data_IF_820397161100
#
_entry.id   IF_820397161100
#
_cell.length_a   1.000
_cell.length_b   1.000
_cell.length_c   1.000
_cell.angle_alpha   90.00
_cell.angle_beta   90.00
_cell.angle_gamma   90.00
#
_symmetry.space_group_name_H-M   'P 1'
#
loop_
_entity.id
_entity.type
_entity.pdbx_description
1 polymer ?
#
# COMPACT_ATOMS: atom_id res chain seq x y z
N UNK A 1 1.18 -36.17 16.24
CA UNK A 1 1.06 -35.42 17.76
C UNK A 1 1.88 -34.36 17.64
N UNK A 2 0.87 -32.65 17.38
CA UNK A 2 1.57 -31.84 17.53
C UNK A 2 1.44 -31.49 19.25
N UNK A 3 2.71 -30.71 19.61
CA UNK A 3 2.21 -30.16 21.27
C UNK A 3 1.82 -29.11 21.11
N UNK A 4 1.19 -28.81 22.01
CA UNK A 4 0.17 -27.67 22.51
C UNK A 4 1.39 -26.91 23.07
N UNK A 5 1.75 -26.14 22.45
CA UNK A 5 2.55 -24.73 23.00
C UNK A 5 1.37 -24.09 24.01
N UNK A 6 1.69 -24.42 25.00
CA UNK A 6 0.79 -23.32 26.05
C UNK A 6 1.70 -21.94 26.37
N UNK A 7 2.45 -21.27 25.51
CA UNK A 7 2.13 -19.83 26.04
C UNK A 7 1.66 -18.98 25.33
N UNK A 8 0.24 -18.81 26.72
CA UNK A 8 -0.50 -18.04 26.51
C UNK A 8 -0.69 -16.68 25.62
N UNK A 9 -1.68 -16.49 24.84
CA UNK A 9 -2.34 -16.15 24.76
C UNK A 9 -3.15 -15.39 25.52
N UNK A 10 -2.51 -14.15 26.22
CA UNK A 10 -3.03 -13.17 26.95
C UNK A 10 -2.96 -11.49 26.32
N UNK A 11 -4.05 -11.18 26.39
CA UNK A 11 -4.24 -9.71 26.06
C UNK A 11 -2.63 -9.07 25.76
N UNK A 12 -2.71 -8.72 24.84
CA UNK A 12 -1.20 -7.81 24.11
C UNK A 12 -0.61 -6.57 25.62
N UNK A 13 0.42 -7.02 26.61
CA UNK A 13 0.83 -6.32 27.47
C UNK A 13 1.09 -4.59 27.01
N UNK A 14 1.39 -4.52 25.72
CA UNK A 14 0.81 -3.45 25.76
C UNK A 14 -0.74 -2.65 25.42
N UNK A 15 -1.41 -3.42 24.94
CA UNK A 15 -2.63 -2.52 25.25
C UNK A 15 -3.07 -2.63 26.59
N UNK A 16 -2.78 -3.46 27.17
CA UNK A 16 -2.86 -3.35 28.65
C UNK A 16 -2.13 -1.97 29.42
N UNK A 17 -1.08 -1.95 29.15
CA UNK A 17 -0.12 -0.63 29.64
C UNK A 17 -0.71 0.64 29.05
N UNK A 18 -0.80 0.49 27.83
CA UNK A 18 -1.48 2.01 26.80
C UNK A 18 -3.18 2.35 27.41
N UNK A 19 -3.81 1.26 27.75
CA UNK A 19 -5.22 1.61 28.19
C UNK A 19 -5.47 2.14 29.65
N UNK A 20 -4.29 1.35 30.17
CA UNK A 20 -3.72 2.04 31.45
C UNK A 20 -3.44 3.69 32.18
N UNK A 21 -3.35 4.15 30.69
CA UNK A 21 -2.87 5.57 30.45
C UNK A 21 -1.77 5.29 30.28
N UNK A 22 -0.19 4.37 29.85
CA UNK A 22 0.54 4.39 29.29
C UNK A 22 0.89 4.48 28.08
N UNK A 23 2.16 5.07 27.67
CA UNK A 23 2.74 4.80 26.88
C UNK A 23 3.80 3.85 26.02
N UNK A 24 3.27 2.91 24.97
CA UNK A 24 3.74 1.85 24.39
C UNK A 24 4.30 1.84 23.02
N UNK A 25 5.31 1.32 22.65
CA UNK A 25 5.14 1.13 21.16
C UNK A 25 5.18 -0.27 21.02
N UNK A 26 4.78 -0.91 20.42
CA UNK A 26 4.49 -1.89 19.69
C UNK A 26 5.53 -2.89 19.19
N UNK A 27 5.95 -4.00 19.00
CA UNK A 27 7.09 -4.59 18.15
C UNK A 27 6.71 -4.50 16.67
N UNK A 28 5.52 -4.05 15.75
CA UNK A 28 5.26 -3.16 14.32
C UNK A 28 5.73 -1.88 14.76
N UNK A 29 6.30 -1.15 15.37
CA UNK A 29 6.48 0.25 15.89
C UNK A 29 4.97 1.21 15.75
N UNK A 30 3.67 0.51 16.62
CA UNK A 30 3.06 1.17 16.24
C UNK A 30 3.22 2.11 17.86
N UNK A 31 3.00 3.36 18.26
CA UNK A 31 3.11 4.43 19.57
C UNK A 31 1.72 3.65 19.60
N UNK A 32 1.38 3.41 20.95
CA UNK A 32 0.39 3.69 21.79
C UNK A 32 -0.05 4.36 23.11
N UNK A 33 -0.14 6.00 22.93
CA UNK A 33 -0.29 6.79 23.91
C UNK A 33 -1.68 6.84 25.01
N UNK A 34 -1.84 6.09 25.75
CA UNK A 34 -2.59 6.36 26.86
C UNK A 34 -3.28 7.66 27.36
N UNK A 35 -1.77 8.21 27.08
CA UNK A 35 -2.09 9.90 27.60
C UNK A 35 -2.60 10.64 26.79
N UNK A 36 -2.79 10.63 25.69
CA UNK A 36 -3.12 10.83 24.24
C UNK A 36 -4.42 10.52 23.79
N UNK A 37 -4.65 9.96 23.90
CA UNK A 37 -5.71 8.84 23.34
C UNK A 37 -6.05 7.83 23.73
N UNK A 38 -7.75 7.72 23.79
CA UNK A 38 -8.82 6.57 24.74
C UNK A 38 -8.58 5.67 23.86
N UNK A 39 -7.47 4.38 24.64
CA UNK A 39 -7.49 3.09 24.66
C UNK A 39 -8.48 1.91 24.78
N UNK A 40 -9.13 1.15 24.11
CA UNK A 40 -9.83 0.43 25.03
C UNK A 40 -8.60 -1.03 25.81
N UNK A 41 -8.73 -1.38 27.19
CA UNK A 41 -8.32 -2.80 27.13
C UNK A 41 -9.01 -3.72 26.34
N UNK A 42 -7.67 -4.92 26.20
CA UNK A 42 -8.12 -5.95 25.43
C UNK A 42 -9.52 -6.67 26.31
N UNK A 43 -10.27 -7.44 25.51
CA UNK A 43 -11.43 -8.28 26.12
C UNK A 43 -11.24 -9.17 27.23
N UNK A 44 -11.91 -9.51 27.99
CA UNK A 44 -11.81 -10.17 28.75
C UNK A 44 -11.70 -11.63 28.19
N UNK A 45 -10.75 -12.71 28.41
CA UNK A 45 -10.81 -13.59 27.62
C UNK A 45 -12.30 -14.41 28.28
N UNK A 46 -12.90 -14.88 27.31
CA UNK A 46 -14.32 -15.81 27.59
C UNK A 46 -13.82 -17.47 27.09
N UNK A 47 -14.62 -18.09 26.84
CA UNK A 47 -14.58 -19.67 26.81
C UNK A 47 -15.20 -19.70 25.41
N UNK A 48 -15.81 -18.93 24.68
CA UNK A 48 -16.28 -19.03 23.80
C UNK A 48 -15.73 -18.40 22.35
N UNK A 49 -14.51 -18.35 22.08
CA UNK A 49 -13.44 -17.84 20.65
C UNK A 49 -14.19 -18.17 20.15
N UNK A 50 -15.69 -18.54 19.43
CA UNK A 50 -16.35 -18.71 18.46
C UNK A 50 -16.17 -17.61 17.38
N UNK A 51 -16.37 -16.77 17.85
CA UNK A 51 -16.80 -15.63 17.04
C UNK A 51 -15.49 -13.98 17.26
N UNK A 52 -14.40 -14.21 17.76
CA UNK A 52 -13.45 -13.07 17.98
C UNK A 52 -12.24 -13.22 16.63
N UNK A 53 -11.52 -12.11 16.83
CA UNK A 53 -10.68 -12.41 15.92
C UNK A 53 -9.53 -12.33 16.83
N UNK A 54 -8.26 -12.92 17.16
CA UNK A 54 -7.43 -12.52 17.93
C UNK A 54 -6.34 -11.74 17.85
N UNK A 55 -6.11 -10.64 18.43
CA UNK A 55 -5.32 -9.60 18.32
C UNK A 55 -4.28 -9.42 17.23
N UNK A 56 -3.88 -10.73 17.95
CA UNK A 56 -2.25 -11.42 17.22
C UNK A 56 -2.09 -11.27 15.41
N UNK A 57 -3.39 -11.54 15.00
CA UNK A 57 -3.23 -12.16 13.86
C UNK A 57 -3.84 -10.42 13.12
N UNK A 58 -4.27 -9.63 14.02
CA UNK A 58 -4.43 -8.76 13.04
C UNK A 58 -3.33 -7.67 13.07
N UNK A 59 -2.54 -7.84 14.14
CA UNK A 59 -0.59 -7.36 14.32
C UNK A 59 0.09 -8.05 13.23
N UNK A 60 -0.33 -9.44 13.29
CA UNK A 60 0.46 -9.86 11.65
C UNK A 60 0.13 -9.56 10.44
N UNK A 61 -1.23 -9.04 10.30
CA UNK A 61 -1.59 -8.68 8.83
C UNK A 61 -1.16 -7.17 8.86
N UNK A 62 -1.35 -6.33 10.22
CA UNK A 62 -0.91 -5.21 9.66
C UNK A 62 0.48 -5.18 9.45
N UNK A 63 0.98 -5.81 9.92
CA UNK A 63 2.73 -5.94 9.34
C UNK A 63 3.08 -6.39 8.50
N UNK A 64 2.07 -7.43 8.00
CA UNK A 64 2.29 -8.05 6.27
C UNK A 64 1.59 -6.77 5.58
N UNK A 65 0.67 -5.50 5.98
CA UNK A 65 0.17 -4.56 5.03
C UNK A 65 0.83 -3.51 4.77
N UNK A 66 2.04 -3.41 6.06
CA UNK A 66 2.58 -2.38 5.70
C UNK A 66 3.89 -2.49 5.34
N UNK A 67 4.54 -3.75 5.45
CA UNK A 67 5.13 -4.04 4.49
C UNK A 67 5.22 -4.55 2.94
N UNK A 68 3.93 -4.55 2.55
CA UNK A 68 3.62 -4.82 0.90
C UNK A 68 4.34 -4.01 -0.07
N UNK A 69 4.48 -4.21 -0.90
CA UNK A 69 4.72 -3.97 -2.24
C UNK A 69 4.43 -2.46 -2.89
N UNK A 70 5.14 -0.98 -2.76
CA UNK A 70 4.20 -0.27 -3.37
C UNK A 70 4.13 -0.64 -5.02
N UNK A 71 3.43 0.55 -5.56
CA UNK A 71 3.49 -0.01 -7.32
C UNK A 71 4.91 0.28 -7.61
N UNK A 72 5.45 -0.71 -9.17
CA UNK A 72 6.21 -0.14 -9.68
C UNK A 72 6.40 0.89 -10.86
N UNK A 73 7.15 1.07 -11.19
CA UNK A 73 7.60 2.09 -12.32
C UNK A 73 7.74 1.15 -13.86
N UNK A 74 6.89 1.26 -14.72
CA UNK A 74 7.25 0.66 -15.91
C UNK A 74 8.27 1.20 -16.89
N UNK A 75 7.87 0.85 -18.51
CA UNK A 75 9.33 1.60 -18.85
C UNK A 75 8.99 3.10 -19.68
N UNK A 76 10.35 3.99 -19.15
CA UNK A 76 9.61 5.65 -19.27
C UNK A 76 9.10 6.14 -20.81
N UNK A 77 8.14 6.70 -20.66
CA UNK A 77 7.18 6.83 -21.79
C UNK A 77 6.81 8.47 -21.87
N UNK A 78 7.47 8.98 -22.93
CA UNK A 78 7.58 10.61 -22.96
C UNK A 78 6.43 11.02 -23.30
N UNK A 79 5.08 10.15 -24.14
CA UNK A 79 3.91 10.74 -24.18
C UNK A 79 3.14 10.26 -22.77
N UNK A 80 3.78 9.37 -21.80
CA UNK A 80 3.13 9.79 -20.55
C UNK A 80 3.43 10.90 -19.76
N UNK A 81 4.69 11.17 -19.78
CA UNK A 81 5.50 12.02 -19.38
C UNK A 81 4.90 13.37 -19.78
N UNK A 82 4.41 13.46 -21.19
CA UNK A 82 3.55 14.87 -21.62
C UNK A 82 1.91 14.75 -20.87
N UNK A 83 1.62 13.56 -20.87
CA UNK A 83 0.18 13.40 -20.06
C UNK A 83 0.25 13.65 -18.81
N UNK A 84 1.40 14.03 -17.67
CA UNK A 84 1.72 14.12 -16.34
C UNK A 84 1.45 15.41 -16.08
N UNK A 85 2.24 16.08 -17.22
CA UNK A 85 2.27 17.51 -17.52
C UNK A 85 0.94 18.00 -17.54
N UNK A 86 -0.12 17.16 -18.73
CA UNK A 86 -1.53 17.82 -18.88
C UNK A 86 -2.02 17.18 -17.57
N UNK A 87 -2.25 16.73 -16.73
CA UNK A 87 -2.76 16.16 -15.61
C UNK A 87 -2.58 17.40 -14.61
N UNK A 88 -1.43 17.97 -14.11
CA UNK A 88 -0.57 18.98 -14.04
C UNK A 88 -1.32 20.41 -14.34
N UNK A 89 -1.24 20.47 -15.52
CA UNK A 89 -2.21 22.07 -15.93
C UNK A 89 -3.83 21.78 -15.94
N UNK A 90 -4.57 20.80 -16.11
CA UNK A 90 -5.91 20.89 -15.84
C UNK A 90 -5.92 21.09 -14.40
N UNK A 91 -5.08 20.91 -13.23
CA UNK A 91 -5.32 21.12 -11.91
C UNK A 91 -5.85 19.66 -11.23
N UNK A 92 -5.58 18.71 -12.06
CA UNK A 92 -5.81 17.57 -11.54
C UNK A 92 -5.11 16.87 -10.00
N UNK A 93 -4.24 17.65 -10.03
CA UNK A 93 -3.08 17.31 -9.06
C UNK A 93 -3.80 18.43 -7.87
N UNK A 94 -4.66 18.98 -7.79
CA UNK A 94 -5.03 19.60 -6.82
C UNK A 94 -5.47 18.59 -5.24
N UNK A 95 -6.09 17.58 -5.95
CA UNK A 95 -6.61 16.30 -4.59
C UNK A 95 -5.41 15.20 -5.28
N UNK A 96 -5.41 15.17 -6.94
CA UNK A 96 -4.09 13.65 -6.87
C UNK A 96 -2.79 14.33 -6.40
N UNK A 97 -2.52 14.30 -5.56
CA UNK A 97 -1.17 15.06 -5.16
C UNK A 97 -0.31 13.85 -5.13
N UNK A 98 0.76 14.13 -6.33
CA UNK A 98 1.86 12.99 -6.29
C UNK A 98 2.52 12.57 -5.81
N UNK A 99 2.89 12.88 -4.77
CA UNK A 99 3.55 12.75 -3.31
C UNK A 99 3.31 12.82 -1.95
N UNK A 100 3.28 11.96 -1.24
CA UNK A 100 3.28 12.04 0.28
C UNK A 100 4.23 11.55 0.98
N UNK A 101 4.36 12.42 2.13
CA UNK A 101 5.76 12.37 3.21
C UNK A 101 4.85 11.35 4.44
N UNK A 102 5.30 10.62 4.88
CA UNK A 102 5.07 9.72 5.93
C UNK A 102 6.12 9.99 7.45
N UNK A 103 5.59 10.35 8.03
CA UNK A 103 6.36 11.18 9.65
C UNK A 103 7.23 10.21 9.87
N UNK A 104 7.07 8.97 9.98
CA UNK A 104 7.14 8.11 11.13
C UNK A 104 6.84 6.27 10.01
N UNK A 105 7.79 6.51 9.31
CA UNK A 105 7.66 4.74 8.52
C UNK A 105 7.65 3.54 9.62
N UNK A 106 7.17 2.67 9.47
CA UNK A 106 6.99 1.68 10.24
C UNK A 106 7.10 -0.05 9.33
N UNK A 107 8.09 -0.11 7.96
CA UNK A 107 8.40 -0.63 7.17
C UNK A 107 9.80 -0.77 7.76
N UNK A 108 10.29 -2.26 7.31
CA UNK A 108 11.06 -2.79 7.90
C UNK A 108 12.09 -2.92 6.34
N UNK A 109 11.69 -3.03 5.53
CA UNK A 109 11.70 -2.45 3.99
C UNK A 109 11.51 -1.39 2.99
N UNK A 110 12.05 -0.72 2.72
CA UNK A 110 11.62 0.02 1.01
C UNK A 110 11.57 -1.33 0.39
N UNK A 111 10.99 -1.45 -0.63
CA UNK A 111 10.66 -2.41 -1.45
C UNK A 111 10.61 -1.87 -3.12
N UNK A 112 11.61 -1.49 -3.96
CA UNK A 112 11.86 -0.66 -5.35
C UNK A 112 11.32 -0.93 -6.49
N UNK A 113 10.39 -1.32 -7.31
CA UNK A 113 10.11 -2.15 -8.31
C UNK A 113 10.53 -0.77 -9.36
N UNK A 114 11.71 -1.39 -10.57
CA UNK A 114 11.56 -0.30 -11.83
C UNK A 114 11.82 -0.88 -13.09
N UNK A 115 11.32 -0.01 -14.39
CA UNK A 115 11.87 -0.91 -15.78
C UNK A 115 13.73 -1.16 -15.59
N UNK A 116 13.99 -2.60 -15.73
CA UNK A 116 15.30 -2.72 -15.71
C UNK A 116 15.17 -4.24 -16.82
N UNK A 117 15.52 -4.38 -17.81
CA UNK A 117 14.88 -5.26 -18.79
C UNK A 117 16.50 -6.10 -18.89
N UNK A 118 17.35 -6.10 -18.14
CA UNK A 118 19.18 -6.47 -18.33
C UNK A 118 18.44 -7.71 -16.57
N UNK A 119 18.41 -6.70 -15.80
CA UNK A 119 18.04 -7.13 -14.43
C UNK A 119 16.87 -8.25 -14.36
N UNK A 120 15.54 -7.74 -15.02
CA UNK A 120 14.09 -8.18 -14.54
C UNK A 120 13.91 -8.88 -16.10
N UNK A 121 14.60 -10.02 -15.76
CA UNK A 121 14.51 -11.26 -16.48
C UNK A 121 13.20 -11.83 -16.92
N UNK A 122 12.11 -11.85 -16.09
CA UNK A 122 11.03 -12.54 -16.26
C UNK A 122 9.68 -11.44 -16.90
N UNK A 123 10.04 -10.03 -16.16
CA UNK A 123 8.84 -9.10 -17.20
C UNK A 123 9.35 -7.84 -17.14
N UNK A 124 10.62 -7.69 -17.31
CA UNK A 124 11.27 -6.22 -17.73
C UNK A 124 11.30 -5.78 -16.06
N UNK A 125 10.89 -6.09 -15.68
CA UNK A 125 10.97 -5.21 -13.85
C UNK A 125 12.06 -5.96 -12.48
N UNK A 126 12.78 -5.08 -12.11
CA UNK A 126 13.62 -5.75 -11.06
C UNK A 126 13.31 -5.15 -10.07
N UNK A 127 13.35 -5.43 -8.83
CA UNK A 127 13.07 -5.29 -7.21
C UNK A 127 14.34 -5.15 -6.70
N UNK A 128 13.88 -4.05 -5.76
CA UNK A 128 15.38 -4.25 -4.61
C UNK A 128 14.84 -3.69 -3.54
N UNK A 129 15.09 -4.35 -2.45
CA UNK A 129 15.02 -4.40 -0.90
C UNK A 129 16.02 -3.75 -0.24
N UNK A 130 15.26 -2.59 0.24
CA UNK A 130 16.45 -2.11 1.16
C UNK A 130 15.89 -2.00 2.38
N UNK A 131 16.72 -2.31 3.50
CA UNK A 131 16.63 -2.49 4.60
C UNK A 131 16.25 -1.33 5.48
N UNK A 132 15.04 -0.73 6.29
CA UNK A 132 14.76 0.18 7.10
C UNK A 132 14.45 -0.11 8.46
N UNK A 133 15.32 -1.09 9.03
CA UNK A 133 15.21 -2.01 10.29
C UNK A 133 16.86 -1.39 11.25
N UNK A 134 16.93 -1.77 12.46
CA UNK A 134 18.16 -2.08 13.31
C UNK A 134 17.45 -3.63 13.49
N UNK A 135 18.53 -4.35 13.78
CA UNK A 135 18.40 -5.91 14.22
C UNK A 135 18.56 -5.72 15.93
N UNK A 136 18.25 -5.97 16.80
CA UNK A 136 18.46 -6.08 18.76
C UNK A 136 18.46 -7.65 18.69
N UNK A 137 19.27 -8.13 18.88
CA UNK A 137 19.04 -9.33 19.96
C UNK A 137 18.35 -9.13 21.34
N UNK A 138 17.05 -9.74 21.74
CA UNK A 138 16.46 -9.54 23.10
C UNK A 138 16.85 -10.45 24.10
N UNK A 139 17.53 -11.56 23.75
CA UNK A 139 17.95 -12.24 25.13
C UNK A 139 17.13 -13.88 24.79
N UNK A 140 15.86 -13.70 23.52
CA UNK A 140 15.34 -14.39 23.83
C UNK A 140 15.53 -16.12 23.08
N UNK A 141 16.83 -16.24 22.77
CA UNK A 141 17.57 -17.21 21.88
C UNK A 141 17.13 -17.24 20.35
N UNK A 142 15.95 -16.46 19.73
CA UNK A 142 15.21 -16.49 18.71
C UNK A 142 16.06 -15.62 17.61
N UNK A 143 15.43 -15.38 16.61
CA UNK A 143 16.27 -14.54 15.26
C UNK A 143 16.07 -13.14 15.92
N UNK A 144 17.26 -12.30 15.78
CA UNK A 144 16.96 -11.04 15.73
C UNK A 144 16.10 -10.26 15.96
N UNK A 145 15.61 -9.31 16.59
CA UNK A 145 14.30 -8.77 16.27
C UNK A 145 14.74 -7.25 15.33
N UNK A 146 14.08 -7.15 14.17
CA UNK A 146 14.02 -6.05 13.02
C UNK A 146 13.35 -5.40 13.32
N UNK A 147 13.68 -4.00 14.41
CA UNK A 147 13.07 -3.33 14.60
C UNK A 147 13.08 -1.95 13.72
N UNK A 148 11.74 -1.17 13.26
CA UNK A 148 11.75 -0.22 12.03
C UNK A 148 12.88 0.95 12.58
N UNK A 149 13.39 1.98 11.85
CA UNK A 149 14.10 2.97 12.42
C UNK A 149 13.14 3.95 12.50
N UNK A 150 11.76 3.81 12.05
CA UNK A 150 11.26 5.15 12.31
C UNK A 150 11.26 6.76 11.49
N UNK A 151 12.17 6.66 10.32
CA UNK A 151 12.63 8.03 10.15
C UNK A 151 11.04 8.10 8.81
N UNK A 152 11.18 9.37 8.76
CA UNK A 152 10.07 10.33 7.57
C UNK A 152 10.90 9.22 5.90
N UNK A 153 9.62 9.30 5.28
CA UNK A 153 9.89 8.63 4.12
C UNK A 153 8.70 9.15 3.12
N UNK A 154 9.40 9.44 1.99
CA UNK A 154 8.93 10.35 0.83
C UNK A 154 8.25 8.97 0.06
N UNK A 155 6.87 8.76 -0.11
CA UNK A 155 5.65 8.14 -1.01
C UNK A 155 5.72 8.65 -2.03
N UNK A 156 6.70 8.30 -3.31
CA UNK A 156 6.55 9.00 -4.77
C UNK A 156 4.99 8.71 -5.36
N UNK A 157 4.62 9.28 -6.48
CA UNK A 157 3.89 8.98 -7.43
C UNK A 157 2.58 7.88 -6.77
N UNK A 158 1.82 8.44 -5.61
CA UNK A 158 0.61 7.76 -4.94
C UNK A 158 -0.47 8.92 -5.73
N UNK A 159 -0.36 9.86 -5.90
CA UNK A 159 -1.49 10.32 -6.38
C UNK A 159 -3.00 10.55 -5.83
N UNK A 160 -2.75 11.01 -4.62
CA UNK A 160 -3.98 11.53 -3.69
C UNK A 160 -3.67 12.34 -2.37
N UNK A 161 -4.33 12.90 -2.03
CA UNK A 161 -4.24 13.88 -1.06
C UNK A 161 -5.12 12.91 0.55
N UNK A 162 -5.34 12.12 0.39
CA UNK A 162 -5.93 11.10 1.52
C UNK A 162 -7.33 12.23 2.29
N UNK A 163 -7.94 13.30 1.10
CA UNK A 163 -8.73 14.45 1.74
C UNK A 163 -10.42 13.70 1.24
N UNK A 164 -11.59 14.46 2.16
CA UNK A 164 -12.43 13.74 1.44
C UNK A 164 -13.02 14.94 0.12
N UNK A 165 -13.47 14.70 -0.52
CA UNK A 165 -13.47 15.96 -1.53
C UNK A 165 -15.43 15.47 -2.08
N UNK A 166 -16.51 16.80 -2.38
CA UNK A 166 -17.54 16.39 -3.02
C UNK A 166 -17.16 16.50 -4.85
N UNK A 167 -16.71 15.71 -5.14
CA UNK A 167 -16.60 15.16 -6.76
C UNK A 167 -18.27 15.48 -7.84
N UNK A 168 -18.91 15.73 -7.29
CA UNK A 168 -20.63 16.29 -7.91
C UNK A 168 -21.57 14.95 -7.32
N UNK A 169 -23.03 15.50 -8.05
CA UNK A 169 -23.89 14.67 -7.79
C UNK A 169 -23.68 13.57 -8.68
N UNK A 170 -22.81 13.12 -9.34
CA UNK A 170 -23.14 12.29 -10.24
C UNK A 170 -22.44 10.97 -9.74
N UNK A 171 -21.79 11.14 -8.27
CA UNK A 171 -21.40 10.39 -7.42
C UNK A 171 -21.80 10.08 -5.83
N UNK A 172 -22.99 10.97 -5.91
CA UNK A 172 -24.01 11.05 -4.49
C UNK A 172 -24.06 9.34 -4.77
N UNK A 173 -24.31 8.88 -3.35
CA UNK A 173 -24.41 7.38 -2.77
C UNK A 173 -25.38 7.95 -1.61
N UNK A 174 -26.43 6.90 -1.56
CA UNK A 174 -27.55 6.87 -0.72
C UNK A 174 -27.17 5.96 0.38
N UNK A 175 -26.88 6.17 1.78
CA UNK A 175 -26.73 4.93 3.07
C UNK A 175 -28.05 4.33 3.13
N UNK A 176 -28.13 2.78 3.84
CA UNK A 176 -29.43 2.66 3.82
C UNK A 176 -30.20 2.99 5.23
N UNK A 177 -29.49 3.90 5.89
CA UNK A 177 -30.13 4.76 6.96
C UNK A 177 -31.24 6.05 6.15
N UNK A 178 -30.43 6.44 4.93
CA UNK A 178 -31.48 7.02 4.34
C UNK A 178 -30.67 8.52 3.94
N UNK A 179 -29.76 8.87 4.86
CA UNK A 179 -28.71 10.05 5.03
C UNK A 179 -27.82 9.89 3.21
N UNK A 180 -27.28 10.79 2.89
CA UNK A 180 -26.72 10.69 1.56
C UNK A 180 -25.02 11.28 1.67
N UNK A 181 -24.06 10.24 0.60
CA UNK A 181 -23.01 10.34 1.58
C UNK A 181 -22.55 11.24 -0.42
N UNK A 182 -22.22 12.24 0.20
CA UNK A 182 -21.76 13.61 -1.06
C UNK A 182 -20.45 13.38 -0.96
N UNK A 183 -19.36 13.70 0.04
CA UNK A 183 -17.59 13.71 -0.02
C UNK A 183 -17.16 11.93 -0.21
N UNK A 184 -15.86 12.11 -0.65
CA UNK A 184 -15.01 10.99 -1.16
C UNK A 184 -13.96 10.91 -0.63
N UNK A 185 -12.97 10.06 -0.37
CA UNK A 185 -11.53 10.16 -0.50
C UNK A 185 -10.71 9.83 -1.29
N UNK A 186 -10.03 10.82 -1.59
CA UNK A 186 -9.18 10.53 -3.24
C UNK A 186 -8.49 9.80 -3.40
N UNK A 187 -9.49 8.81 -3.59
CA UNK A 187 -8.44 7.35 -4.17
C UNK A 187 -7.13 7.18 -4.81
N UNK A 188 -5.86 6.99 -4.31
CA UNK A 188 -4.77 6.98 -4.75
C UNK A 188 -4.57 6.62 -6.00
N UNK A 189 -3.98 6.61 -7.48
CA UNK A 189 -3.81 6.94 -9.13
C UNK A 189 -2.77 5.67 -9.64
N UNK A 190 -1.74 5.33 -8.66
CA UNK A 190 -0.98 4.32 -8.38
C UNK A 190 -1.72 2.81 -8.42
N UNK A 191 -1.69 2.44 -9.54
CA UNK A 191 -2.27 0.96 -10.64
C UNK A 191 -3.35 1.67 -10.95
N UNK A 192 -4.11 2.86 -11.42
CA UNK A 192 -5.47 3.19 -11.91
C UNK A 192 -5.41 2.81 -13.30
N UNK A 193 -4.51 2.55 -14.13
CA UNK A 193 -3.97 1.71 -15.32
C UNK A 193 -4.83 0.01 -15.40
N UNK A 194 -4.99 -0.49 -14.41
CA UNK A 194 -4.83 -1.84 -13.97
C UNK A 194 -6.40 -1.90 -13.43
N UNK A 195 -6.97 -1.10 -12.62
CA UNK A 195 -8.24 -1.58 -11.45
C UNK A 195 -9.58 -1.06 -11.78
N UNK A 196 -9.82 -1.04 -13.11
CA UNK A 196 -11.04 -0.83 -13.36
C UNK A 196 -12.57 -1.81 -13.20
N UNK A 197 -13.56 -1.62 -12.85
CA UNK A 197 -14.22 -0.37 -13.12
C UNK A 197 -14.09 1.09 -11.97
N UNK A 198 -14.21 2.04 -12.72
CA UNK A 198 -13.85 3.14 -11.81
C UNK A 198 -14.95 3.93 -10.88
N UNK A 199 -14.89 4.95 -9.97
CA UNK A 199 -15.73 5.25 -9.36
C UNK A 199 -15.49 4.20 -8.28
N UNK A 200 -15.70 5.17 -6.86
CA UNK A 200 -16.21 4.18 -5.36
C UNK A 200 -17.68 3.52 -6.06
N UNK A 201 -18.50 3.85 -7.00
CA UNK A 201 -19.89 2.69 -7.20
C UNK A 201 -19.69 2.09 -8.53
N UNK A 202 -18.12 1.78 -8.67
CA UNK A 202 -17.74 1.30 -9.60
C UNK A 202 -18.84 1.07 -11.39
N UNK A 203 -19.23 2.52 -11.37
CA UNK A 203 -20.58 2.75 -12.30
C UNK A 203 -19.40 2.75 -13.99
N UNK A 204 -18.45 3.52 -13.96
CA UNK A 204 -17.20 4.00 -14.85
C UNK A 204 -16.46 2.91 -15.72
N UNK A 205 -16.67 2.40 -17.02
CA UNK A 205 -15.96 1.39 -17.23
C UNK A 205 -14.61 2.08 -17.81
N UNK A 206 -14.62 3.56 -18.27
CA UNK A 206 -13.34 3.50 -18.78
C UNK A 206 -13.01 4.38 -17.87
N UNK A 207 -11.33 5.14 -18.04
CA UNK A 207 -10.65 6.61 -17.40
C UNK A 207 -11.25 7.56 -18.18
N UNK A 208 -11.32 7.79 -19.19
CA UNK A 208 -12.22 8.87 -20.06
C UNK A 208 -13.87 9.24 -19.32
N UNK A 209 -14.69 8.04 -19.30
CA UNK A 209 -16.32 7.97 -18.39
C UNK A 209 -15.74 8.22 -16.98
N UNK A 210 -14.76 7.80 -15.85
CA UNK A 210 -14.49 8.79 -14.45
C UNK A 210 -14.72 10.35 -14.85
N UNK A 211 -13.78 10.62 -15.61
CA UNK A 211 -13.26 11.82 -15.61
C UNK A 211 -14.36 12.82 -15.90
N UNK A 212 -15.14 12.71 -17.08
CA UNK A 212 -16.28 13.53 -17.41
C UNK A 212 -17.45 13.55 -16.60
N UNK A 213 -17.10 12.15 -15.90
CA UNK A 213 -18.36 12.20 -14.57
C UNK A 213 -17.88 13.12 -13.52
N UNK A 214 -16.95 13.48 -13.09
CA UNK A 214 -16.72 14.58 -12.21
C UNK A 214 -17.20 15.70 -12.07
N UNK A 215 -17.46 16.32 -11.22
CA UNK A 215 -18.35 18.03 -10.61
C UNK A 215 -17.83 18.02 -9.44
N UNK A 216 -18.36 19.31 -8.86
CA UNK A 216 -18.35 19.48 -7.83
C UNK A 216 -16.95 20.13 -7.67
N UNK A 217 -16.21 19.93 -6.67
CA UNK A 217 -14.83 20.61 -6.83
C UNK A 217 -14.12 20.07 -8.14
N UNK A 218 -14.26 19.26 -8.70
CA UNK A 218 -13.62 18.76 -9.83
C UNK A 218 -13.64 19.12 -11.06
N UNK A 219 -14.89 20.03 -10.69
CA UNK A 219 -15.61 20.31 -12.08
C UNK A 219 -15.18 21.52 -12.80
N UNK A 220 -13.90 22.35 -13.09
CA UNK A 220 -13.19 22.72 -13.43
C UNK A 220 -12.36 22.01 -14.10
N UNK A 221 -11.96 21.24 -13.63
CA UNK A 221 -10.77 20.31 -14.33
C UNK A 221 -11.39 19.14 -15.26
N UNK A 222 -12.44 18.73 -14.94
CA UNK A 222 -13.39 17.89 -15.98
C UNK A 222 -13.75 19.39 -17.32
N UNK A 223 -14.07 20.12 -16.63
CA UNK A 223 -14.37 20.76 -18.27
C UNK A 223 -13.08 21.34 -19.30
N UNK A 224 -12.04 21.72 -18.58
CA UNK A 224 -10.64 21.67 -18.98
C UNK A 224 -10.72 20.39 -19.61
N UNK A 225 -10.76 19.56 -18.80
CA UNK A 225 -10.25 17.55 -20.01
C UNK A 225 -11.65 17.65 -20.97
N UNK A 226 -12.71 17.97 -20.68
CA UNK A 226 -14.08 18.35 -22.21
C UNK A 226 -13.50 18.32 -23.35
N UNK A 227 -13.06 20.06 -23.18
CA UNK A 227 -11.93 20.52 -24.08
C UNK A 227 -10.81 20.58 -24.50
N UNK A 228 -10.07 19.78 -24.17
CA UNK A 228 -9.08 19.09 -24.89
C UNK A 228 -8.64 18.80 -26.08
N UNK A 229 -8.21 18.68 -26.77
CA UNK A 229 -7.64 18.38 -28.11
C UNK A 229 -7.51 16.83 -28.13
N UNK A 230 -7.71 16.22 -29.54
CA UNK A 230 -6.97 14.69 -29.25
C UNK A 230 -5.55 14.63 -28.50
N UNK A 231 -4.71 15.10 -29.00
CA UNK A 231 -3.16 14.92 -28.68
C UNK A 231 -3.11 14.57 -27.44
N UNK A 232 -3.76 15.92 -26.89
CA UNK A 232 -3.48 16.35 -25.05
C UNK A 232 -4.65 15.37 -23.87
N UNK A 233 -5.57 14.42 -24.83
CA UNK A 233 -6.74 13.77 -24.02
C UNK A 233 -5.54 12.30 -24.14
N UNK A 234 -5.21 11.90 -25.24
CA UNK A 234 -4.13 10.99 -25.42
C UNK A 234 -3.36 10.65 -24.49
N UNK A 235 -2.50 11.71 -24.49
CA UNK A 235 -1.18 12.03 -23.22
C UNK A 235 -2.04 11.26 -21.79
N UNK A 236 -3.06 12.26 -21.46
CA UNK A 236 -2.85 12.07 -20.06
C UNK A 236 -3.78 10.62 -19.94
N UNK A 237 -4.73 10.14 -21.06
CA UNK A 237 -5.15 8.43 -20.93
C UNK A 237 -3.72 7.55 -20.51
N UNK A 238 -2.51 8.06 -21.81
CA UNK A 238 -1.12 7.20 -21.62
C UNK A 238 -0.96 7.11 -20.24
N UNK A 239 -0.75 8.86 -19.42
CA UNK A 239 0.23 8.63 -18.47
C UNK A 239 -1.20 8.06 -17.39
N UNK A 240 -2.60 7.90 -17.40
CA UNK A 240 -2.76 7.30 -16.32
C UNK A 240 -3.17 5.99 -16.66
N UNK A 241 -3.51 5.74 -17.82
CA UNK A 241 -2.69 3.77 -18.13
C UNK A 241 -1.15 3.12 -17.99
N UNK A 242 -0.25 4.11 -17.75
CA UNK A 242 0.78 3.60 -17.62
C UNK A 242 0.81 3.53 -15.68
N UNK A 243 0.34 3.82 -15.03
CA UNK A 243 0.18 4.02 -13.50
C UNK A 243 -0.74 2.17 -13.07
N UNK A 244 0.38 1.37 -13.91
CA UNK A 244 -0.05 -0.10 -13.27
C UNK A 244 0.28 -0.74 -12.11
N UNK A 245 -0.33 -1.50 -11.02
CA UNK A 245 0.51 -2.81 -10.56
C UNK A 245 0.65 -3.65 -11.14
N UNK A 246 2.40 -3.66 -10.47
CA UNK A 246 3.09 -4.74 -11.38
C UNK A 246 2.52 -5.93 -10.29
N UNK A 247 2.67 -7.28 -10.93
CA UNK A 247 3.23 -8.53 -10.35
C UNK A 247 3.72 -9.37 -9.59
N UNK A 248 4.39 -8.95 -8.08
CA UNK A 248 4.97 -9.70 -7.20
C UNK A 248 5.75 -10.81 -7.13
N UNK A 249 4.74 -11.75 -7.39
CA UNK A 249 5.12 -12.81 -7.61
C UNK A 249 6.19 -13.47 -8.71
N UNK A 250 6.20 -12.83 -9.90
CA UNK A 250 6.79 -12.63 -11.00
C UNK A 250 7.90 -11.42 -11.65
N UNK A 251 8.65 -11.19 -10.59
CA UNK A 251 9.63 -9.83 -10.68
C UNK A 251 10.63 -10.47 -10.01
N UNK A 252 11.68 -10.33 -10.72
CA UNK A 252 13.33 -10.88 -9.97
C UNK A 252 13.55 -9.60 -9.13
N UNK A 253 14.40 -10.06 -8.33
CA UNK A 253 14.66 -8.62 -7.10
C UNK A 253 16.37 -9.26 -6.50
N UNK A 254 16.69 -8.22 -5.51
CA UNK A 254 18.01 -8.56 -5.10
C UNK A 254 18.03 -9.36 -3.93
N UNK A 255 16.74 -9.93 -3.66
CA UNK A 255 16.70 -11.47 -2.86
C UNK A 255 16.30 -12.30 -3.38
N UNK A 256 15.66 -12.55 -5.14
CA UNK A 256 15.86 -13.64 -5.85
C UNK A 256 16.11 -13.12 -6.89
N UNK A 257 17.18 -13.17 -7.47
CA UNK A 257 17.20 -12.50 -9.07
C UNK A 257 17.05 -13.47 -9.96
N UNK A 258 16.54 -14.71 -9.93
CA UNK A 258 16.57 -15.80 -10.79
C UNK A 258 17.74 -16.32 -11.80
N UNK A 259 17.53 -16.88 -12.51
CA UNK A 259 18.84 -17.53 -13.18
C UNK A 259 18.20 -18.05 -14.78
N UNK A 260 18.34 -17.38 -16.15
CA UNK A 260 17.97 -17.89 -17.16
C UNK A 260 19.15 -18.89 -17.65
N UNK A 261 19.97 -19.25 -17.04
CA UNK A 261 20.73 -20.63 -17.57
C UNK A 261 20.03 -21.74 -16.68
N UNK A 262 19.27 -22.09 -15.82
CA UNK A 262 19.04 -23.15 -15.41
C UNK A 262 17.70 -23.92 -16.26
N UNK A 263 17.87 -25.16 -16.23
CA UNK A 263 16.80 -26.04 -16.84
C UNK A 263 15.24 -25.77 -16.47
N UNK A 264 15.02 -25.67 -17.72
CA UNK A 264 12.99 -25.31 -17.09
C UNK A 264 13.04 -23.68 -16.59
N UNK A 265 13.57 -22.97 -17.06
CA UNK A 265 13.70 -21.35 -17.28
C UNK A 265 12.34 -21.18 -17.68
N UNK A 266 11.68 -19.89 -17.56
CA UNK A 266 11.15 -19.51 -15.56
C UNK A 266 10.76 -20.81 -14.67
N UNK A 267 11.42 -20.82 -14.16
CA UNK A 267 10.97 -22.65 -12.87
C UNK A 267 9.77 -22.27 -11.97
N UNK A 268 8.73 -23.20 -11.70
CA UNK A 268 7.93 -23.10 -10.92
C UNK A 268 8.23 -22.32 -9.52
N UNK A 269 7.60 -21.13 -9.21
CA UNK A 269 7.83 -20.57 -7.71
C UNK A 269 8.83 -19.13 -7.87
N UNK A 270 9.42 -19.13 -9.25
CA UNK A 270 10.24 -17.79 -9.51
C UNK A 270 9.39 -16.47 -9.44
N UNK A 271 10.65 -15.40 -9.34
CA UNK A 271 10.28 -14.19 -9.79
C UNK A 271 9.52 -13.36 -8.13
N UNK A 272 8.98 -14.14 -7.23
CA UNK A 272 8.67 -13.94 -6.13
C UNK A 272 9.58 -13.50 -5.32
N UNK A 273 9.27 -12.22 -4.93
CA UNK A 273 10.29 -11.44 -4.26
C UNK A 273 10.43 -12.33 -2.33
N UNK A 274 11.65 -12.43 -2.88
CA UNK A 274 11.92 -13.54 -1.02
C UNK A 274 11.52 -13.22 0.33
N UNK A 275 10.35 -12.68 0.66
CA UNK A 275 10.06 -11.69 1.76
C UNK A 275 10.14 -12.22 3.09
N UNK A 276 10.47 -13.78 3.05
CA UNK A 276 10.95 -14.13 4.05
C UNK A 276 12.25 -13.73 4.69
N UNK A 277 13.30 -13.55 3.75
CA UNK A 277 14.30 -12.90 4.39
C UNK A 277 14.46 -11.81 4.40
N UNK A 278 12.99 -11.28 4.81
CA UNK A 278 13.15 -9.41 5.68
C UNK A 278 11.80 -9.84 6.71
N UNK A 279 11.71 -10.74 6.48
CA UNK A 279 10.61 -10.93 7.79
C UNK A 279 11.68 -12.18 8.72
N UNK A 280 11.18 -12.83 10.20
CA UNK A 280 11.78 -13.32 11.46
C UNK A 280 11.21 -14.54 10.85
N UNK A 281 11.75 -15.84 10.10
CA UNK A 281 10.75 -17.04 10.42
C UNK A 281 11.36 -17.65 11.40
N UNK A 282 10.57 -18.49 11.99
CA UNK A 282 10.95 -19.07 13.42
C UNK A 282 11.95 -20.13 13.40
N UNK A 283 11.50 -20.50 12.13
CA UNK A 283 12.41 -21.94 11.13
C UNK A 283 12.99 -21.91 10.64
N UNK A 284 13.74 -20.96 10.28
CA UNK A 284 15.36 -20.32 9.74
C UNK A 284 16.05 -20.42 11.02
N UNK A 285 17.03 -21.48 11.30
CA UNK A 285 18.22 -21.36 12.41
C UNK A 285 19.20 -20.44 11.67
N UNK A 286 19.27 -19.44 12.24
CA UNK A 286 20.46 -18.04 12.28
C UNK A 286 22.44 -18.91 13.04
#
# INVERSE_FOLDING_TARGET
MIGKDTRSREATPDLLAASGGGRVVTPSGMVLDGSKDKISAPPVPDADHGNEVDPAVVDHLEFYLINYFKPGHGEPNPVADHGRKVFQQLGCASCHVADMTINHDRRVADVETVYDPVSGIFNSMFATATPLYREVDDGSGLPHLKLPLGNSFLVKDIFTDFKRHDVGVNFYERNWDGTMQTQFVTRPLWGVGSTGPYGHDGRSITLNDVILRHGGEAQASRDKYSRLGSSGRVALQTFLNSLVLFPPDDTASNLDPGDPTKNNFPQFGHGSIKLTVLFNDPTDPE
#
